data_IF_956939874372
#
_entry.id   IF_956939874372
#
_cell.length_a   1.000
_cell.length_b   1.000
_cell.length_c   1.000
_cell.angle_alpha   90.00
_cell.angle_beta   90.00
_cell.angle_gamma   90.00
#
_symmetry.space_group_name_H-M   'P 1'
#
loop_
_entity.id
_entity.type
_entity.pdbx_description
1 polymer ?
#
# COMPACT_ATOMS: atom_id res chain seq x y z
N UNK A 1 -14.40 -6.72 7.23
CA UNK A 1 -14.03 -6.94 8.75
C UNK A 1 -12.57 -6.41 8.96
N UNK A 2 -11.54 -6.74 7.24
CA UNK A 2 -10.09 -6.51 7.55
C UNK A 2 -10.02 -5.33 7.49
N UNK A 3 -10.45 -4.60 6.78
CA UNK A 3 -10.45 -2.66 6.91
C UNK A 3 -11.03 -2.14 8.35
N UNK A 4 -11.67 -2.95 8.88
CA UNK A 4 -11.75 -2.10 10.65
C UNK A 4 -10.64 -2.59 11.50
N UNK A 5 -10.24 -3.86 11.26
CA UNK A 5 -8.82 -4.54 12.13
C UNK A 5 -7.91 -3.67 11.61
N UNK A 6 -7.62 -3.10 10.47
CA UNK A 6 -6.40 -2.24 10.01
C UNK A 6 -6.54 -0.65 10.39
N UNK A 7 -8.01 -0.35 10.98
CA UNK A 7 -8.12 1.02 11.38
C UNK A 7 -7.78 0.74 12.77
N UNK A 8 -8.48 -0.18 13.54
CA UNK A 8 -8.35 0.02 14.74
C UNK A 8 -6.47 -0.71 15.41
N UNK A 9 -5.81 -1.54 14.50
CA UNK A 9 -4.04 -1.33 14.66
C UNK A 9 -3.86 -0.09 14.44
N UNK A 10 -3.99 0.88 13.36
CA UNK A 10 -3.62 1.78 13.59
C UNK A 10 -3.99 2.83 14.35
N UNK A 11 -4.92 2.78 14.96
CA UNK A 11 -5.26 3.85 15.84
C UNK A 11 -4.66 3.71 17.44
N UNK A 12 -4.31 2.22 17.33
CA UNK A 12 -3.77 1.68 18.73
C UNK A 12 -2.08 2.30 19.02
N UNK A 13 -1.94 2.14 17.18
CA UNK A 13 -0.42 2.41 17.04
C UNK A 13 -0.15 3.95 16.95
N UNK A 14 -1.00 4.92 17.52
CA UNK A 14 -1.63 6.27 17.02
C UNK A 14 -0.84 7.13 15.95
N UNK A 15 -1.30 6.31 14.95
CA UNK A 15 -1.09 6.84 13.66
C UNK A 15 -2.05 7.92 12.89
N UNK A 16 -1.71 8.88 12.73
CA UNK A 16 -2.82 10.05 12.27
C UNK A 16 -3.47 9.46 11.30
N UNK A 17 -4.81 9.35 10.87
CA UNK A 17 -5.30 9.54 10.18
C UNK A 17 -6.26 10.44 9.25
N UNK A 18 -6.39 10.89 8.12
CA UNK A 18 -6.77 12.02 7.28
C UNK A 18 -7.76 11.54 6.30
N UNK A 19 -8.52 12.27 6.15
CA UNK A 19 -10.30 11.93 4.81
C UNK A 19 -9.20 11.68 3.57
N UNK A 20 -10.05 11.09 2.93
CA UNK A 20 -9.12 11.24 1.38
C UNK A 20 -10.14 11.32 0.68
N UNK A 21 -9.97 12.03 -0.63
CA UNK A 21 -10.53 12.66 -1.54
C UNK A 21 -10.57 11.97 -2.53
N UNK A 22 -11.67 12.50 -3.90
CA UNK A 22 -11.95 11.62 -4.89
C UNK A 22 -11.77 9.54 -4.63
N UNK A 23 -12.43 9.56 -3.84
CA UNK A 23 -12.21 7.94 -3.37
C UNK A 23 -13.28 7.29 -4.37
N UNK A 24 -12.90 6.35 -4.65
CA UNK A 24 -13.40 5.30 -5.81
C UNK A 24 -12.84 3.88 -5.68
N UNK A 25 -13.94 3.08 -5.27
CA UNK A 25 -13.70 1.19 -5.14
C UNK A 25 -14.22 0.84 -6.37
N UNK A 26 -13.07 0.32 -7.00
CA UNK A 26 -13.01 -1.09 -7.75
C UNK A 26 -13.51 -2.39 -7.78
N UNK A 27 -14.78 -3.19 -7.24
CA UNK A 27 -14.67 -4.56 -6.69
C UNK A 27 -13.88 -5.17 -7.66
N UNK A 28 -13.77 -6.27 -6.72
CA UNK A 28 -12.23 -7.10 -6.91
C UNK A 28 -11.08 -6.96 -7.76
N UNK A 29 -10.71 -5.55 -7.78
CA UNK A 29 -9.27 -5.05 -8.21
C UNK A 29 -8.63 -4.02 -7.29
N UNK A 30 -9.28 -3.01 -6.74
CA UNK A 30 -8.85 -2.41 -6.00
C UNK A 30 -9.90 -1.03 -5.21
N UNK A 31 -8.84 0.12 -4.71
CA UNK A 31 -9.44 1.53 -4.45
C UNK A 31 -8.40 2.44 -4.69
N UNK A 32 -8.85 3.18 -5.01
CA UNK A 32 -8.24 4.72 -5.52
C UNK A 32 -8.76 5.76 -4.44
N UNK A 33 -7.27 6.68 -4.30
CA UNK A 33 -7.83 7.69 -3.68
C UNK A 33 -7.04 8.97 -4.14
N UNK A 34 -7.43 10.47 -3.49
CA UNK A 34 -6.38 11.36 -3.41
C UNK A 34 -5.80 11.91 -1.51
N UNK A 35 -4.84 11.84 -1.14
CA UNK A 35 -4.48 11.73 0.28
C UNK A 35 -3.64 13.05 0.25
N UNK A 36 -3.25 14.36 1.03
CA UNK A 36 -2.56 14.85 0.88
C UNK A 36 -2.15 15.67 -0.67
N UNK A 37 -2.63 15.44 -1.41
CA UNK A 37 -2.51 15.90 -2.80
C UNK A 37 -1.69 15.04 -3.70
N UNK A 38 -1.65 13.71 -2.82
CA UNK A 38 -1.19 12.65 -3.75
C UNK A 38 -2.25 11.23 -4.20
N UNK A 39 -1.65 11.39 -5.20
CA UNK A 39 -2.82 9.73 -6.00
C UNK A 39 -2.46 8.93 -5.37
N UNK A 40 -3.10 8.07 -4.28
CA UNK A 40 -2.69 6.56 -4.31
C UNK A 40 -3.91 5.43 -4.45
N UNK A 41 -3.36 4.35 -4.86
CA UNK A 41 -3.74 3.10 -5.56
C UNK A 41 -3.44 2.14 -4.45
N UNK A 42 -4.47 1.55 -3.88
CA UNK A 42 -4.24 0.34 -3.17
C UNK A 42 -5.32 -1.15 -4.21
N UNK A 43 -4.96 -2.04 -4.67
CA UNK A 43 -5.00 -3.54 -5.16
C UNK A 43 -4.81 -4.67 -5.60
N UNK A 44 -5.15 -4.94 -6.12
CA UNK A 44 -3.85 -6.67 -6.86
C UNK A 44 -3.30 -6.04 -8.16
N UNK A 45 -2.44 -7.04 -8.63
CA UNK A 45 -1.81 -6.83 -9.94
C UNK A 45 -2.08 -6.46 -10.89
N UNK A 46 -3.02 -7.20 -11.66
CA UNK A 46 -3.75 -7.11 -12.99
C UNK A 46 -4.50 -5.28 -13.08
N UNK A 47 -4.83 -5.18 -11.87
CA UNK A 47 -5.02 -3.20 -11.50
C UNK A 47 -4.05 -2.63 -11.70
N UNK A 48 -3.34 -2.85 -10.91
CA UNK A 48 -1.94 -2.02 -10.97
C UNK A 48 -1.19 -1.88 -12.10
N UNK A 49 -1.12 -2.77 -13.52
CA UNK A 49 -0.56 -3.19 -14.57
C UNK A 49 -1.23 -2.42 -15.59
N UNK A 50 -3.09 -2.69 -15.49
CA UNK A 50 -3.52 -1.52 -16.25
C UNK A 50 -3.51 -0.38 -16.15
N UNK A 51 -3.35 0.58 -14.58
CA UNK A 51 -2.52 1.63 -14.34
C UNK A 51 -1.29 1.80 -14.93
N UNK A 52 -0.40 1.14 -15.88
CA UNK A 52 1.15 1.35 -15.74
C UNK A 52 1.58 0.86 -14.88
N UNK A 53 1.78 0.63 -14.14
CA UNK A 53 2.57 0.24 -12.53
C UNK A 53 2.74 -1.50 -12.47
N UNK A 54 4.30 -1.06 -12.40
CA UNK A 54 4.76 -2.88 -12.32
C UNK A 54 5.71 -2.43 -10.99
N UNK A 55 5.57 -3.91 -10.11
CA UNK A 55 6.95 -3.78 -9.59
C UNK A 55 8.31 -3.99 -9.68
N UNK A 56 9.18 -3.51 -9.40
CA UNK A 56 10.37 -3.86 -9.22
C UNK A 56 10.36 -5.41 -8.90
N UNK A 57 12.01 -6.01 -9.82
CA UNK A 57 12.30 -7.31 -9.85
C UNK A 57 12.37 -7.55 -7.72
N UNK A 58 13.04 -6.66 -7.26
CA UNK A 58 12.66 -7.25 -5.76
C UNK A 58 11.28 -6.93 -5.06
N UNK A 59 10.48 -6.27 -5.85
CA UNK A 59 8.95 -5.97 -4.94
C UNK A 59 8.35 -7.45 -5.45
N UNK A 60 8.93 -8.10 -6.90
CA UNK A 60 7.83 -9.48 -7.00
C UNK A 60 8.12 -10.08 -6.42
N UNK A 61 9.62 -10.91 -6.17
CA UNK A 61 10.29 -11.53 -5.21
C UNK A 61 9.50 -11.66 -3.92
N UNK A 62 9.34 -10.29 -3.61
CA UNK A 62 8.56 -10.22 -1.55
C UNK A 62 7.09 -10.75 -2.04
N UNK A 63 6.33 -9.94 -3.62
CA UNK A 63 4.73 -10.33 -3.48
C UNK A 63 5.00 -12.20 -3.67
N UNK A 64 5.60 -12.62 -4.46
CA UNK A 64 5.70 -14.08 -4.58
C UNK A 64 5.81 -14.80 -3.25
N UNK A 65 6.72 -14.54 -2.62
CA UNK A 65 7.40 -14.81 -0.79
C UNK A 65 6.14 -14.94 -0.26
N UNK A 66 4.95 -13.92 0.45
CA UNK A 66 3.97 -13.63 0.91
C UNK A 66 2.77 -14.90 0.12
N UNK A 67 2.96 -14.55 -1.34
CA UNK A 67 1.77 -15.35 -2.08
C UNK A 67 1.89 -16.71 -1.70
N UNK A 68 3.32 -17.15 -1.85
CA UNK A 68 3.49 -18.51 -1.07
C UNK A 68 3.08 -19.31 0.12
N UNK A 69 3.04 -18.36 1.21
CA UNK A 69 3.01 -18.51 2.71
C UNK A 69 1.37 -18.80 2.51
N UNK A 70 0.81 -18.13 1.74
CA UNK A 70 -0.92 -18.25 1.56
C UNK A 70 -1.50 -16.72 2.46
N UNK A 71 -0.88 -15.87 1.68
CA UNK A 71 -1.09 -14.37 2.93
C UNK A 71 -1.84 -13.71 1.23
N UNK A 72 -2.79 -13.36 1.64
CA UNK A 72 -3.27 -12.38 0.18
C UNK A 72 -2.89 -11.05 0.53
N UNK A 73 -1.98 -10.96 -0.80
CA UNK A 73 -0.61 -9.75 -0.65
C UNK A 73 -1.81 -8.75 -1.92
N UNK A 74 -1.85 -7.37 -1.35
CA UNK A 74 -2.44 -6.06 -1.51
C UNK A 74 -1.06 -5.05 -2.16
N UNK A 75 -1.54 -4.42 -2.93
CA UNK A 75 0.09 -3.65 -3.52
C UNK A 75 -0.81 -2.30 -3.19
N UNK A 76 0.11 -1.18 -2.91
CA UNK A 76 0.18 0.12 -2.99
C UNK A 76 1.15 0.67 -3.73
N UNK A 77 0.07 1.67 -4.35
CA UNK A 77 1.17 2.96 -4.92
C UNK A 77 0.78 4.29 -4.65
N UNK A 78 1.83 4.93 -4.54
CA UNK A 78 1.02 6.15 -4.41
C UNK A 78 2.16 7.40 -5.34
N UNK A 79 1.48 8.72 -6.35
CA UNK A 79 2.28 9.08 -7.17
C UNK A 79 1.47 10.61 -6.69
N UNK A 80 3.10 11.54 -6.79
CA UNK A 80 3.15 12.86 -6.09
C UNK A 80 1.50 13.73 -7.40
N UNK A 81 0.88 14.21 -6.80
CA UNK A 81 0.32 15.40 -8.03
C UNK A 81 1.30 16.12 -8.35
N UNK A 82 1.48 16.56 -8.99
CA UNK A 82 3.19 17.78 -9.41
C UNK A 82 2.78 19.02 -8.60
N UNK A 83 2.08 19.53 -7.78
CA UNK A 83 2.17 20.52 -6.79
C UNK A 83 2.31 20.56 -5.68
N UNK A 84 3.76 20.20 -4.81
CA UNK A 84 4.44 20.11 -4.00
C UNK A 84 4.94 19.13 -3.04
N UNK A 85 6.23 18.55 -2.91
CA UNK A 85 6.67 17.18 -2.72
C UNK A 85 6.34 16.29 -1.30
N UNK A 86 5.81 15.48 -1.52
CA UNK A 86 5.42 14.71 -0.25
C UNK A 86 6.85 13.57 0.12
N UNK A 87 7.00 14.13 1.39
CA UNK A 87 8.39 13.27 2.18
C UNK A 87 8.61 11.72 2.10
N UNK A 88 9.43 11.24 1.60
CA UNK A 88 9.81 9.81 1.65
C UNK A 88 9.41 9.13 2.89
N UNK A 89 8.19 8.53 3.65
CA UNK A 89 8.25 7.84 4.51
C UNK A 89 9.07 6.18 4.26
N UNK A 90 10.40 6.02 4.79
CA UNK A 90 11.01 5.28 5.20
C UNK A 90 10.38 4.21 6.11
N UNK A 91 9.83 3.47 5.81
CA UNK A 91 9.02 2.01 6.46
C UNK A 91 10.09 1.01 6.30
N UNK A 92 11.00 1.71 7.56
CA UNK A 92 12.25 0.40 8.29
C UNK A 92 11.17 -0.43 8.79
N UNK A 93 11.14 -1.70 8.01
CA UNK A 93 11.08 -3.02 8.42
C UNK A 93 12.74 -3.57 8.67
N UNK A 94 12.83 -3.40 10.30
CA UNK A 94 13.96 -3.87 10.49
C UNK A 94 14.37 -5.58 10.58
N UNK A 95 15.88 -5.41 10.70
CA UNK A 95 16.28 -6.11 10.42
C UNK A 95 16.79 -6.97 12.24
N UNK A 96 15.82 -8.56 12.78
CA UNK A 96 16.76 -8.82 13.59
C UNK A 96 17.09 -10.20 13.07
N UNK A 97 18.81 -10.27 13.14
CA UNK A 97 19.56 -11.15 13.03
C UNK A 97 19.63 -12.09 14.98
N UNK A 98 19.66 -13.18 14.83
CA UNK A 98 19.97 -14.29 16.38
C UNK A 98 20.62 -15.03 15.65
N UNK A 99 21.27 -15.40 15.80
CA UNK A 99 21.73 -16.88 15.54
C UNK A 99 22.42 -17.51 16.90
N UNK A 100 22.06 -18.81 17.00
CA UNK A 100 23.24 -19.89 17.93
C UNK A 100 23.81 -20.57 16.73
#
# INVERSE_FOLDING_TARGET
>A
PIGRAICAHASAGGIATSEPTKFRASPGHGLECTLGGCRALLGNRGWMAGHGLQPTAEQEAQLLAHESQGCTVVMLATEASGEGGAKRGEDEAGGEAGGE
#
